data_IF_479989179854
#
_entry.id   IF_479989179854
#
_cell.length_a   1.000
_cell.length_b   1.000
_cell.length_c   1.000
_cell.angle_alpha   90.00
_cell.angle_beta   90.00
_cell.angle_gamma   90.00
#
_symmetry.space_group_name_H-M   'P 1'
#
loop_
_entity.id
_entity.type
_entity.pdbx_description
1 polymer ?
#
# COMPACT_ATOMS: atom_id res chain seq x y z
N UNK A 1 -1.57 -20.77 13.81
CA UNK A 1 -0.94 -19.95 14.58
C UNK A 1 -0.77 -18.49 14.56
N UNK A 2 -0.57 -18.21 15.73
CA UNK A 2 -0.06 -16.81 15.66
C UNK A 2 1.06 -16.61 15.93
N UNK A 3 1.50 -15.32 15.02
CA UNK A 3 3.15 -15.01 15.32
C UNK A 3 3.04 -13.91 15.92
N UNK A 4 2.08 -13.27 17.07
CA UNK A 4 2.18 -12.17 18.03
C UNK A 4 1.84 -13.06 19.78
N UNK A 5 2.21 -12.60 20.08
CA UNK A 5 2.32 -12.69 21.56
C UNK A 5 0.51 -12.06 21.78
N UNK A 6 -0.47 -13.21 21.84
CA UNK A 6 -1.76 -12.82 22.12
C UNK A 6 -1.92 -12.13 23.44
N UNK A 7 -1.29 -13.16 24.54
CA UNK A 7 -1.53 -12.80 26.00
C UNK A 7 -1.22 -11.13 26.37
N UNK A 8 0.13 -11.12 25.69
CA UNK A 8 0.07 -9.35 25.77
C UNK A 8 -0.30 -8.46 25.14
N UNK A 9 -0.94 -8.95 23.91
CA UNK A 9 -2.06 -7.97 23.14
C UNK A 9 -3.67 -7.78 23.96
N UNK A 10 -4.02 -9.22 24.83
CA UNK A 10 -5.37 -9.16 25.33
C UNK A 10 -5.16 -8.11 26.61
N UNK A 11 -3.84 -8.37 27.24
CA UNK A 11 -3.79 -7.58 28.40
C UNK A 11 -3.52 -5.92 28.47
N UNK A 12 -3.20 -5.80 26.96
CA UNK A 12 -2.84 -3.98 26.65
C UNK A 12 -4.44 -3.61 26.00
N UNK A 13 -5.07 -4.22 26.04
CA UNK A 13 -6.39 -4.29 25.68
C UNK A 13 -7.20 -4.09 26.73
N UNK A 14 -7.19 -5.09 27.61
CA UNK A 14 -7.45 -5.04 29.30
C UNK A 14 -7.28 -4.03 30.21
N UNK A 15 -5.95 -3.32 30.03
CA UNK A 15 -5.36 -1.93 30.37
C UNK A 15 -6.13 -0.88 30.09
N UNK A 16 -6.48 -0.79 28.81
CA UNK A 16 -7.32 0.40 27.77
C UNK A 16 -6.17 0.80 27.59
N UNK A 17 -5.29 0.43 27.30
CA UNK A 17 -4.00 0.93 26.27
C UNK A 17 -4.49 0.71 24.71
N UNK A 18 -3.59 1.56 24.01
CA UNK A 18 -3.70 1.60 22.94
C UNK A 18 -2.57 0.46 22.55
N UNK A 19 -2.51 -0.62 21.61
CA UNK A 19 -1.71 -1.74 21.12
C UNK A 19 -0.96 -1.23 20.37
N UNK A 20 0.62 -0.87 20.61
CA UNK A 20 1.92 -0.39 19.85
C UNK A 20 2.12 -1.11 18.62
N UNK A 21 1.53 -1.09 17.39
CA UNK A 21 2.31 -1.77 16.30
C UNK A 21 3.61 -2.58 16.45
N UNK A 22 4.47 -1.58 16.53
CA UNK A 22 5.78 -1.56 16.20
C UNK A 22 6.43 -2.73 17.57
N UNK A 23 6.49 -2.26 18.81
CA UNK A 23 6.71 -3.12 19.95
C UNK A 23 6.14 -4.71 19.78
N UNK A 24 4.79 -4.62 19.32
CA UNK A 24 4.14 -5.86 18.94
C UNK A 24 4.96 -7.06 18.16
N UNK A 25 5.42 -5.83 16.81
CA UNK A 25 5.98 -6.60 15.79
C UNK A 25 7.46 -6.65 15.89
N UNK A 26 8.16 -6.25 16.39
CA UNK A 26 9.97 -6.10 17.08
C UNK A 26 9.92 -7.60 17.42
N UNK A 27 8.77 -8.29 18.08
CA UNK A 27 9.20 -9.48 18.68
C UNK A 27 8.75 -10.77 17.79
N UNK A 28 8.49 -10.90 16.80
CA UNK A 28 8.14 -11.10 15.99
C UNK A 28 9.60 -12.09 15.54
N UNK A 29 9.69 -13.38 15.41
CA UNK A 29 11.00 -13.98 15.24
C UNK A 29 10.57 -14.14 13.86
N UNK A 30 11.59 -13.33 12.86
CA UNK A 30 11.74 -13.66 11.18
C UNK A 30 12.22 -14.79 10.77
N UNK A 31 13.00 -16.07 11.52
CA UNK A 31 13.41 -16.95 10.84
C UNK A 31 11.77 -17.88 10.45
N UNK A 32 11.46 -17.92 11.90
CA UNK A 32 9.90 -18.53 11.54
C UNK A 32 8.70 -18.03 11.07
N UNK A 33 8.69 -17.14 10.53
CA UNK A 33 8.27 -16.23 9.12
C UNK A 33 8.79 -16.88 7.79
N UNK A 34 10.41 -16.91 7.65
CA UNK A 34 11.02 -17.24 6.40
C UNK A 34 10.68 -18.61 6.17
N UNK A 35 10.76 -19.83 7.35
CA UNK A 35 10.30 -20.91 7.57
C UNK A 35 8.77 -21.37 7.10
N UNK A 36 7.98 -20.48 7.54
CA UNK A 36 6.51 -20.76 7.08
C UNK A 36 6.48 -20.24 5.42
N UNK A 37 6.67 -19.35 5.20
CA UNK A 37 6.40 -18.99 3.58
C UNK A 37 7.48 -19.92 3.11
N UNK A 38 8.75 -20.65 2.88
CA UNK A 38 9.04 -21.64 2.44
C UNK A 38 7.94 -22.98 2.29
N UNK A 39 7.27 -23.08 3.00
CA UNK A 39 6.63 -24.16 3.24
C UNK A 39 4.98 -23.58 2.54
N UNK A 40 5.12 -22.33 2.01
CA UNK A 40 3.40 -21.89 1.76
C UNK A 40 3.70 -22.20 -0.06
N UNK A 41 2.95 -22.33 -0.39
CA UNK A 41 2.10 -22.81 -1.71
C UNK A 41 2.48 -21.52 -2.76
N UNK A 42 2.35 -20.28 -2.58
CA UNK A 42 3.21 -19.13 -2.49
C UNK A 42 4.94 -18.94 -2.74
N UNK A 43 5.46 -19.54 -2.06
CA UNK A 43 6.75 -19.61 -1.81
C UNK A 43 7.28 -18.23 -0.90
N UNK A 44 8.99 -18.53 -0.75
CA UNK A 44 9.37 -17.46 -0.39
C UNK A 44 9.30 -16.24 -1.75
N UNK A 45 8.94 -15.00 -1.07
CA UNK A 45 9.64 -14.19 -2.18
C UNK A 45 10.74 -13.54 -2.17
N UNK A 46 11.06 -13.33 -3.75
CA UNK A 46 12.23 -13.07 -4.10
C UNK A 46 12.75 -11.38 -3.54
N UNK A 47 14.59 -11.90 -3.34
CA UNK A 47 15.03 -10.71 -2.83
C UNK A 47 14.70 -9.13 -3.60
N UNK A 48 14.38 -8.10 -2.78
CA UNK A 48 14.31 -6.95 -3.18
C UNK A 48 15.60 -5.80 -3.43
N UNK A 49 16.08 -5.24 -4.41
CA UNK A 49 16.68 -4.22 -4.24
C UNK A 49 16.07 -2.63 -4.48
N UNK A 50 16.41 -2.30 -3.18
CA UNK A 50 16.08 -0.65 -3.63
C UNK A 50 16.77 0.17 -3.91
N UNK A 51 16.55 1.64 -4.56
CA UNK A 51 17.30 2.72 -4.66
C UNK A 51 16.52 4.01 -3.60
N UNK A 52 16.94 4.90 -3.40
CA UNK A 52 16.85 6.27 -3.05
C UNK A 52 17.16 7.40 -4.25
N UNK A 53 18.06 6.93 -5.18
CA UNK A 53 17.99 7.38 -6.31
C UNK A 53 16.57 7.95 -7.49
N UNK A 54 16.25 9.54 -7.52
CA UNK A 54 15.28 9.04 -8.43
C UNK A 54 15.47 8.23 -9.94
N UNK A 55 14.30 7.37 -9.95
CA UNK A 55 13.78 6.84 -10.84
C UNK A 55 12.87 7.83 -12.02
N UNK A 56 12.74 8.41 -12.32
CA UNK A 56 12.09 9.33 -13.11
C UNK A 56 11.18 8.85 -14.24
N UNK A 57 9.29 8.54 -14.52
CA UNK A 57 9.08 8.41 -15.67
C UNK A 57 9.08 8.55 -16.88
N UNK A 58 9.62 8.36 -18.11
CA UNK A 58 10.00 8.72 -19.47
C UNK A 58 9.02 10.66 -19.84
N UNK A 59 7.67 10.08 -19.53
CA UNK A 59 7.08 11.37 -19.88
C UNK A 59 7.73 12.56 -18.73
N UNK A 60 7.48 12.23 -17.39
CA UNK A 60 7.85 13.05 -16.43
C UNK A 60 9.49 13.29 -16.63
N UNK A 61 10.43 12.86 -16.99
CA UNK A 61 12.05 13.41 -17.12
C UNK A 61 11.62 14.60 -18.44
N UNK A 62 11.23 14.14 -18.63
CA UNK A 62 11.14 15.37 -20.50
C UNK A 62 10.39 16.78 -20.32
N UNK A 63 9.79 16.85 -19.26
CA UNK A 63 9.56 17.89 -18.83
C UNK A 63 10.68 18.99 -18.24
N UNK A 64 10.13 20.33 -18.29
CA UNK A 64 11.07 21.90 -17.81
C UNK A 64 11.21 21.07 -16.29
N UNK A 65 11.99 22.24 -16.20
CA UNK A 65 12.44 22.37 -14.45
C UNK A 65 11.03 23.17 -13.42
N UNK A 66 11.34 24.19 -14.14
CA UNK A 66 9.81 25.01 -14.10
C UNK A 66 8.27 23.83 -13.76
N UNK A 67 8.00 23.01 -14.51
CA UNK A 67 6.94 22.15 -14.90
C UNK A 67 6.96 21.39 -13.28
N UNK A 68 8.03 20.59 -13.39
CA UNK A 68 8.49 19.73 -12.86
C UNK A 68 8.31 20.57 -10.93
N UNK A 69 8.97 21.39 -10.88
CA UNK A 69 8.40 22.24 -9.51
C UNK A 69 7.21 22.53 -9.48
N UNK A 70 6.56 22.79 -10.32
CA UNK A 70 5.03 22.89 -10.49
C UNK A 70 4.39 21.84 -10.26
N UNK A 71 4.58 20.82 -10.34
CA UNK A 71 3.56 19.33 -9.98
C UNK A 71 4.31 18.76 -9.05
N UNK A 72 5.57 19.28 -8.81
CA UNK A 72 5.80 19.15 -7.66
C UNK A 72 5.30 19.77 -5.94
N UNK A 73 5.13 21.28 -6.77
CA UNK A 73 4.28 21.73 -5.34
C UNK A 73 3.03 21.53 -4.96
N UNK A 74 1.95 20.76 -6.59
CA UNK A 74 0.76 20.41 -6.40
C UNK A 74 0.89 19.17 -5.49
N UNK A 75 1.73 18.39 -5.73
CA UNK A 75 1.62 17.30 -4.99
C UNK A 75 1.55 17.31 -3.43
N UNK A 76 2.28 18.33 -3.14
CA UNK A 76 2.34 18.21 -1.25
C UNK A 76 0.63 19.21 -0.98
N UNK A 77 0.30 19.60 -2.10
CA UNK A 77 -1.39 20.30 -1.79
C UNK A 77 -2.85 19.28 -2.32
N UNK A 78 -2.33 18.12 -2.77
CA UNK A 78 -3.67 17.86 -3.20
C UNK A 78 -4.41 16.69 -2.23
N UNK A 79 -3.38 16.94 -0.61
CA UNK A 79 -4.19 16.18 0.52
C UNK A 79 -4.72 17.47 1.08
N UNK A 80 -4.14 18.66 1.18
CA UNK A 80 -4.84 19.24 2.00
C UNK A 80 -5.58 20.65 1.83
N UNK A 81 -5.42 20.93 0.14
CA UNK A 81 -6.18 21.94 -0.41
C UNK A 81 -6.65 21.15 -1.77
N UNK A 82 -7.46 19.99 -2.23
CA UNK A 82 -7.75 19.45 -3.04
C UNK A 82 -8.60 19.95 -3.96
N UNK A 83 -9.34 20.65 -3.84
CA UNK A 83 -11.44 21.16 -4.39
C UNK A 83 -9.92 22.53 -5.57
N UNK A 84 -8.83 22.82 -5.02
CA UNK A 84 -7.85 24.22 -5.60
C UNK A 84 -6.87 23.33 -6.33
N UNK A 85 -6.82 22.50 -5.89
CA UNK A 85 -5.61 21.64 -7.07
C UNK A 85 -6.22 21.12 -8.34
N UNK A 86 -7.72 20.64 -8.31
CA UNK A 86 -8.40 20.17 -9.04
C UNK A 86 -7.91 20.66 -10.80
N UNK A 87 -8.87 21.86 -10.34
CA UNK A 87 -8.41 22.83 -11.93
C UNK A 87 -7.72 22.86 -13.28
N UNK A 88 -6.14 23.23 -11.64
CA UNK A 88 -4.66 23.11 -12.33
C UNK A 88 -4.36 22.11 -12.69
N UNK A 89 -4.64 20.57 -11.73
CA UNK A 89 -4.88 19.33 -12.15
C UNK A 89 -5.29 18.98 -13.71
N UNK A 90 -6.29 19.61 -14.11
CA UNK A 90 -7.32 19.31 -15.26
C UNK A 90 -6.48 20.00 -16.68
N UNK A 91 -6.15 21.27 -16.39
CA UNK A 91 -5.25 21.94 -17.15
C UNK A 91 -3.84 21.01 -17.94
N UNK A 92 -3.08 20.90 -16.56
CA UNK A 92 -2.05 20.30 -16.93
C UNK A 92 -2.13 19.00 -17.38
N UNK A 93 -3.43 18.13 -17.28
CA UNK A 93 -3.45 16.86 -18.18
C UNK A 93 -3.97 17.34 -19.31
N UNK A 94 -4.67 18.44 -19.76
CA UNK A 94 -4.68 19.17 -20.68
C UNK A 94 -3.20 19.18 -21.87
N UNK A 95 -2.79 19.40 -20.98
CA UNK A 95 -1.18 20.00 -21.40
C UNK A 95 -0.18 19.26 -21.86
N UNK A 96 -0.12 18.06 -20.90
CA UNK A 96 0.60 16.57 -20.68
C UNK A 96 -0.04 15.66 -20.81
N UNK A 97 -0.99 14.88 -21.62
CA UNK A 97 -2.22 14.32 -21.56
C UNK A 97 -1.29 12.69 -21.57
N UNK A 98 -0.40 12.40 -21.48
CA UNK A 98 0.39 11.11 -21.47
C UNK A 98 1.14 11.07 -20.38
N UNK A 99 1.21 12.20 -19.39
CA UNK A 99 1.63 12.35 -18.04
C UNK A 99 0.91 11.54 -16.77
N UNK A 100 1.00 9.95 -16.89
CA UNK A 100 0.33 9.84 -15.44
C UNK A 100 0.13 9.67 -13.84
N UNK A 101 1.14 10.67 -14.10
CA UNK A 101 1.26 11.42 -12.59
C UNK A 101 0.04 12.10 -12.43
N UNK A 102 -0.53 12.73 -13.21
CA UNK A 102 -1.52 14.16 -13.38
C UNK A 102 -2.51 13.01 -12.92
N UNK A 103 -2.71 12.01 -13.91
CA UNK A 103 -4.61 11.05 -13.47
C UNK A 103 -4.36 11.16 -12.13
N UNK A 104 -3.48 10.13 -11.64
CA UNK A 104 -2.89 9.74 -10.07
C UNK A 104 -3.02 10.55 -8.98
N UNK A 105 -2.81 11.75 -9.45
CA UNK A 105 -3.30 13.11 -8.16
C UNK A 105 -4.60 13.56 -8.50
N UNK A 106 -5.29 13.56 -9.52
CA UNK A 106 -6.47 14.08 -9.82
C UNK A 106 -7.30 12.78 -8.87
N UNK A 107 -7.25 11.37 -9.05
CA UNK A 107 -7.77 10.48 -8.54
C UNK A 107 -7.75 11.02 -6.75
N UNK A 108 -6.54 11.03 -6.40
CA UNK A 108 -6.08 11.29 -5.04
C UNK A 108 -7.18 12.81 -4.58
N UNK A 109 -6.91 13.79 -5.43
CA UNK A 109 -7.75 15.27 -4.63
C UNK A 109 -9.20 15.08 -5.04
N UNK A 110 -9.80 14.08 -5.96
CA UNK A 110 -10.93 13.82 -5.86
C UNK A 110 -11.30 13.12 -4.91
N UNK A 111 -10.75 11.85 -4.51
CA UNK A 111 -10.88 11.31 -3.01
C UNK A 111 -10.89 12.57 -2.12
N UNK A 112 -9.98 12.80 -1.56
CA UNK A 112 -9.84 14.15 -0.30
C UNK A 112 -10.81 15.25 -0.82
N UNK A 113 -11.66 15.58 -1.72
CA UNK A 113 -13.02 16.40 -1.82
C UNK A 113 -14.12 15.62 -2.25
N UNK A 114 -14.14 14.51 -1.46
CA UNK A 114 -15.38 13.78 -1.35
C UNK A 114 -16.23 13.93 -2.57
N UNK A 115 -15.63 13.87 -4.25
CA UNK A 115 -16.04 13.35 -5.22
C UNK A 115 -15.89 11.64 -5.66
N UNK A 116 -16.63 10.96 -5.06
CA UNK A 116 -16.06 9.54 -5.11
C UNK A 116 -16.24 8.80 -6.65
N UNK A 117 -17.17 9.52 -7.32
CA UNK A 117 -17.44 8.88 -8.67
C UNK A 117 -16.51 9.64 -9.40
N UNK A 118 -16.24 10.62 -9.69
CA UNK A 118 -15.38 10.95 -10.39
C UNK A 118 -14.16 10.28 -9.91
N UNK A 119 -13.50 10.40 -8.54
CA UNK A 119 -12.31 9.41 -8.13
C UNK A 119 -11.96 8.03 -8.70
N UNK A 120 -13.25 7.55 -9.04
CA UNK A 120 -13.87 5.82 -9.32
C UNK A 120 -13.15 5.56 -10.80
N UNK A 121 -13.96 6.82 -11.47
CA UNK A 121 -13.37 7.36 -12.58
C UNK A 121 -12.13 7.39 -13.43
N UNK A 122 -11.77 7.96 -12.70
CA UNK A 122 -10.34 8.80 -13.15
C UNK A 122 -9.15 7.78 -13.07
N UNK A 123 -9.29 7.06 -11.79
CA UNK A 123 -8.78 6.11 -11.29
C UNK A 123 -8.44 4.48 -12.33
N UNK A 124 -9.86 4.19 -12.22
CA UNK A 124 -9.88 3.43 -13.70
C UNK A 124 -9.18 3.59 -14.74
N UNK A 125 -9.61 4.93 -15.66
CA UNK A 125 -8.89 5.30 -16.73
C UNK A 125 -7.54 5.64 -16.77
N UNK A 126 -6.91 6.00 -15.31
CA UNK A 126 -5.37 5.62 -15.20
C UNK A 126 -4.61 4.14 -15.57
N UNK A 127 -5.32 3.41 -14.61
CA UNK A 127 -5.33 1.55 -15.21
C UNK A 127 -5.42 1.81 -16.50
N UNK A 128 -6.14 2.09 -17.21
CA UNK A 128 -6.80 1.44 -18.77
C UNK A 128 -5.54 1.43 -19.67
N UNK A 129 -5.44 3.89 -19.76
CA UNK A 129 -4.72 4.07 -20.24
C UNK A 129 -2.76 3.95 -20.01
N UNK A 130 -2.67 3.93 -18.80
CA UNK A 130 -0.87 3.50 -18.59
C UNK A 130 -1.11 1.95 -17.21
N UNK A 131 -1.21 1.28 -18.04
CA UNK A 131 -1.26 -0.42 -17.51
C UNK A 131 0.07 -0.73 -17.29
N UNK A 132 1.15 0.32 -17.42
CA UNK A 132 2.41 -0.08 -17.05
C UNK A 132 3.34 1.07 -15.63
N UNK A 133 1.76 1.79 -15.25
CA UNK A 133 2.29 2.49 -14.24
C UNK A 133 1.83 2.57 -12.89
N UNK A 134 2.70 1.48 -12.17
CA UNK A 134 2.13 1.21 -10.78
C UNK A 134 1.81 1.76 -9.75
N UNK A 135 1.90 2.93 -9.76
CA UNK A 135 0.97 4.10 -8.93
C UNK A 135 -0.22 4.38 -8.88
N UNK A 136 -0.81 4.11 -10.64
CA UNK A 136 -2.03 3.82 -11.05
C UNK A 136 -2.59 2.72 -10.46
N UNK A 137 -1.71 2.02 -10.41
CA UNK A 137 -2.52 0.53 -9.81
C UNK A 137 -2.57 0.80 -8.07
N UNK A 138 -2.05 1.14 -7.72
CA UNK A 138 -1.56 1.13 -6.55
C UNK A 138 -3.26 1.72 -5.73
N UNK A 139 -3.07 3.00 -6.59
CA UNK A 139 -3.84 4.28 -5.66
C UNK A 139 -5.20 3.28 -5.71
N UNK A 140 -5.68 2.93 -7.22
CA UNK A 140 -6.88 2.04 -7.37
C UNK A 140 -7.14 0.70 -6.50
N UNK A 141 -6.07 0.02 -6.15
CA UNK A 141 -6.28 -0.92 -5.55
C UNK A 141 -6.37 -0.62 -4.01
N UNK A 142 -5.83 0.93 -3.52
CA UNK A 142 -6.15 1.19 -2.16
C UNK A 142 -8.01 1.77 -1.99
N UNK A 143 -8.14 2.10 -3.16
CA UNK A 143 -9.36 2.77 -3.15
C UNK A 143 -10.20 1.72 -2.90
N UNK A 144 -10.35 0.80 -3.82
CA UNK A 144 -11.02 -0.87 -3.28
C UNK A 144 -10.88 -1.45 -1.86
N UNK A 145 -9.43 -1.32 -1.27
CA UNK A 145 -9.10 -1.84 0.24
C UNK A 145 -10.01 -0.65 0.97
N UNK A 146 -10.03 0.59 0.77
CA UNK A 146 -11.33 1.07 2.00
C UNK A 146 -12.29 1.24 1.81
N UNK A 147 -12.70 0.09 0.99
CA UNK A 147 -13.85 0.01 0.49
C UNK A 147 -14.22 -1.74 1.12
N UNK A 148 -12.92 -2.78 1.23
CA UNK A 148 -13.56 -3.50 1.60
C UNK A 148 -13.19 -4.83 0.35
N UNK A 149 -13.36 -4.28 -0.72
CA UNK A 149 -13.42 -4.78 -2.20
C UNK A 149 -11.76 -5.48 -2.12
N UNK A 150 -11.80 -6.50 -1.62
CA UNK A 150 -10.54 -7.28 -1.92
C UNK A 150 -10.27 -8.08 -2.87
N UNK A 151 -11.39 -8.73 -3.90
CA UNK A 151 -11.20 -9.44 -4.51
C UNK A 151 -10.75 -8.68 -6.16
N UNK A 152 -10.88 -7.32 -6.15
CA UNK A 152 -11.17 -6.56 -6.90
C UNK A 152 -9.61 -6.06 -7.16
N UNK A 153 -8.92 -5.97 -5.60
CA UNK A 153 -7.24 -5.33 -5.51
C UNK A 153 -6.61 -6.71 -6.59
N UNK A 154 -7.16 -7.85 -6.29
CA UNK A 154 -6.27 -8.89 -6.41
C UNK A 154 -6.33 -9.17 -8.39
N UNK A 155 -7.57 -8.78 -8.54
CA UNK A 155 -8.03 -8.28 -9.91
C UNK A 155 -6.87 -7.41 -11.13
N UNK A 156 -7.07 -6.20 -9.94
CA UNK A 156 -5.83 -5.10 -10.16
C UNK A 156 -4.43 -5.19 -10.94
N UNK A 157 -4.21 -6.39 -10.03
CA UNK A 157 -2.41 -7.02 -9.79
C UNK A 157 -2.73 -8.06 -10.59
N UNK A 158 -3.88 -8.65 -11.42
CA UNK A 158 -3.71 -9.96 -12.20
C UNK A 158 -2.80 -10.93 -11.07
N UNK A 159 -3.53 -10.90 -10.32
CA UNK A 159 -3.05 -12.03 -9.34
C UNK A 159 -1.62 -12.36 -8.61
N UNK A 160 -0.80 -11.52 -10.02
CA UNK A 160 0.80 -11.33 -9.77
C UNK A 160 0.63 -10.52 -8.36
N UNK A 161 0.96 -10.31 -6.91
CA UNK A 161 1.16 -9.79 -5.59
C UNK A 161 2.81 -9.74 -5.45
N UNK A 162 3.76 -10.13 -6.31
CA UNK A 162 5.02 -9.58 -6.27
C UNK A 162 5.63 -8.25 -7.09
N UNK A 163 6.48 -7.35 -6.49
CA UNK A 163 6.57 -6.13 -7.11
C UNK A 163 7.31 -6.39 -8.71
N UNK A 164 8.16 -7.37 -8.84
CA UNK A 164 8.42 -7.56 -9.95
C UNK A 164 8.18 -7.88 -11.45
N UNK A 165 7.07 -8.48 -10.49
CA UNK A 165 5.78 -8.88 -12.35
C UNK A 165 5.17 -7.59 -12.63
N UNK A 166 5.63 -6.41 -12.22
CA UNK A 166 5.25 -4.80 -12.51
C UNK A 166 5.56 -4.26 -12.74
N UNK A 167 6.34 -4.87 -13.81
CA UNK A 167 8.05 -4.28 -14.22
C UNK A 167 8.70 -5.34 -15.63
N UNK A 168 9.39 -4.12 -16.25
CA UNK A 168 10.13 -5.44 -17.43
C UNK A 168 11.14 -6.42 -16.75
N UNK A 169 11.22 -7.52 -17.27
CA UNK A 169 12.15 -8.58 -16.65
C UNK A 169 13.71 -8.17 -16.23
N UNK A 170 14.06 -7.39 -16.94
CA UNK A 170 15.51 -6.48 -17.02
C UNK A 170 15.84 -5.81 -15.88
N UNK A 171 14.99 -5.21 -15.17
CA UNK A 171 14.71 -4.30 -14.03
C UNK A 171 14.75 -4.62 -12.63
N UNK A 172 15.58 -4.89 -12.15
CA UNK A 172 15.99 -5.67 -10.90
C UNK A 172 16.19 -4.81 -9.84
N UNK A 173 16.21 -3.20 -9.66
CA UNK A 173 16.02 -2.06 -8.86
C UNK A 173 15.34 -1.58 -8.66
N UNK A 174 14.03 -1.30 -7.61
CA UNK A 174 13.31 -0.29 -8.07
C UNK A 174 13.47 0.84 -6.69
N UNK A 175 12.96 2.10 -6.99
CA UNK A 175 12.67 3.44 -6.19
C UNK A 175 12.28 2.93 -4.73
N UNK A 176 12.68 3.74 -3.56
CA UNK A 176 12.29 3.21 -2.23
C UNK A 176 10.56 3.48 -2.22
N UNK A 177 10.51 4.53 -3.06
CA UNK A 177 8.68 4.57 -2.85
C UNK A 177 7.86 3.56 -3.81
N UNK A 178 8.39 2.95 -4.44
CA UNK A 178 7.86 1.89 -4.79
C UNK A 178 7.28 0.68 -4.21
N UNK A 179 8.71 0.33 -3.65
CA UNK A 179 8.79 -0.86 -2.43
C UNK A 179 7.67 -0.46 -1.37
N UNK A 180 7.95 0.80 -1.13
CA UNK A 180 7.10 1.32 -0.16
C UNK A 180 5.36 1.55 0.14
N UNK A 181 4.90 1.54 -1.08
CA UNK A 181 3.98 1.83 -1.56
C UNK A 181 3.34 0.40 -2.10
N UNK A 182 3.90 -0.58 -2.67
CA UNK A 182 3.53 -1.76 -3.31
C UNK A 182 3.16 -2.61 -2.10
N UNK A 183 4.31 -2.86 -1.11
CA UNK A 183 3.76 -4.03 -0.04
C UNK A 183 3.66 -3.21 1.20
N UNK A 184 2.61 -2.06 1.29
CA UNK A 184 1.96 -1.67 2.22
C UNK A 184 0.55 -1.94 1.69
N UNK A 185 0.20 -1.78 0.70
CA UNK A 185 -0.95 -2.39 0.05
C UNK A 185 -1.51 -4.13 -0.24
N UNK A 186 -0.36 -4.14 -0.56
CA UNK A 186 -0.11 -6.20 -0.49
C UNK A 186 -0.72 -6.36 0.62
N UNK A 187 0.69 -5.85 1.90
CA UNK A 187 0.80 -6.41 2.92
C UNK A 187 -0.69 -6.16 3.48
N UNK A 188 -1.62 -4.84 3.29
CA UNK A 188 -2.69 -4.51 4.19
C UNK A 188 -3.90 -5.93 3.61
N UNK A 189 -3.45 -6.28 2.04
CA UNK A 189 -4.57 -7.17 1.37
C UNK A 189 -4.52 -8.48 1.92
N UNK A 190 -3.21 -8.95 2.51
CA UNK A 190 -2.65 -10.28 3.22
C UNK A 190 -3.45 -10.23 4.51
N UNK A 191 -3.19 -8.85 5.64
CA UNK A 191 -3.65 -8.89 6.75
C UNK A 191 -5.20 -9.02 6.39
N UNK A 192 -5.85 -8.51 6.07
CA UNK A 192 -7.58 -8.49 5.92
C UNK A 192 -7.72 -9.51 5.59
N UNK A 193 -6.98 -10.46 4.22
CA UNK A 193 -7.86 -12.19 3.89
C UNK A 193 -7.26 -12.83 4.98
N UNK A 194 -6.88 -12.52 6.21
CA UNK A 194 -6.04 -13.67 7.25
C UNK A 194 -4.75 -14.27 7.10
N UNK A 195 -3.66 -13.89 5.99
CA UNK A 195 -3.01 -14.39 5.47
C UNK A 195 -1.73 -13.73 6.29
N UNK A 196 -1.47 -14.07 7.38
CA UNK A 196 -0.72 -12.73 8.38
C UNK A 196 0.80 -13.34 8.30
N UNK A 197 1.06 -14.29 7.65
CA UNK A 197 2.75 -14.91 7.48
C UNK A 197 3.00 -14.00 6.20
N UNK A 198 2.43 -13.83 5.27
CA UNK A 198 2.52 -12.70 4.05
C UNK A 198 2.34 -11.06 4.16
N UNK A 199 1.40 -11.13 5.45
CA UNK A 199 1.01 -9.53 6.05
C UNK A 199 2.22 -9.37 6.56
N UNK A 200 2.95 -9.87 7.97
CA UNK A 200 3.78 -9.79 8.71
C UNK A 200 5.40 -9.48 7.68
N UNK A 201 5.71 -10.57 6.52
CA UNK A 201 6.78 -10.37 5.54
C UNK A 201 6.63 -9.18 5.18
N UNK A 202 5.46 -8.53 4.89
CA UNK A 202 5.31 -6.93 4.15
C UNK A 202 5.78 -6.10 4.50
N UNK A 203 5.59 -6.26 5.99
CA UNK A 203 5.59 -5.42 7.50
C UNK A 203 7.21 -5.64 7.83
N UNK A 204 7.88 -6.28 7.55
CA UNK A 204 9.25 -6.23 8.24
C UNK A 204 10.15 -6.04 7.11
N UNK A 205 9.72 -6.15 5.90
CA UNK A 205 10.36 -5.44 4.56
C UNK A 205 10.12 -3.92 4.95
N UNK A 206 8.78 -3.33 5.27
CA UNK A 206 8.46 -2.46 5.46
C UNK A 206 9.51 -1.22 6.25
N UNK A 207 9.75 -2.05 7.28
CA UNK A 207 10.64 -1.73 8.46
C UNK A 207 12.07 -1.84 8.21
N UNK A 208 12.48 -2.56 7.35
CA UNK A 208 13.86 -2.15 6.88
C UNK A 208 14.03 -1.28 6.04
N UNK A 209 13.21 -0.84 5.16
CA UNK A 209 13.86 0.80 4.41
C UNK A 209 13.40 1.82 4.72
N UNK A 210 12.25 1.90 5.62
CA UNK A 210 11.52 3.48 6.50
C UNK A 210 10.96 2.90 7.83
N UNK A 211 11.06 2.69 8.86
CA UNK A 211 10.61 1.66 10.29
C UNK A 211 9.75 3.43 10.07
N UNK A 212 9.90 4.47 10.40
CA UNK A 212 8.96 5.44 10.93
C UNK A 212 7.88 6.01 9.60
N UNK A 213 7.71 5.97 8.75
CA UNK A 213 6.85 5.98 7.95
C UNK A 213 5.44 5.37 8.08
N UNK A 214 4.44 6.77 7.72
CA UNK A 214 2.74 6.47 8.00
C UNK A 214 2.51 5.12 7.28
N UNK A 215 3.11 4.54 6.49
CA UNK A 215 2.44 3.08 5.52
C UNK A 215 3.07 2.34 6.31
N UNK A 216 4.07 1.94 7.01
CA UNK A 216 4.87 1.12 7.76
C UNK A 216 3.80 1.06 9.49
N UNK A 217 3.57 2.32 9.71
CA UNK A 217 2.80 2.40 10.88
C UNK A 217 1.44 1.63 10.67
N UNK A 218 1.06 1.70 9.08
CA UNK A 218 -0.38 1.57 9.20
C UNK A 218 -0.63 0.00 8.64
N UNK A 219 0.19 -0.31 8.41
CA UNK A 219 0.44 -1.96 8.46
C UNK A 219 0.57 -2.35 9.28
N UNK A 220 1.50 -2.27 10.07
CA UNK A 220 1.62 -2.72 11.51
C UNK A 220 -0.01 -2.87 12.23
N UNK A 221 -0.44 -1.77 12.48
CA UNK A 221 -1.91 -1.56 12.78
C UNK A 221 -3.06 -2.48 12.31
N UNK A 222 -3.29 -2.68 10.87
CA UNK A 222 -4.35 -3.27 10.16
C UNK A 222 -3.58 -4.96 10.69
N UNK A 223 -2.39 -5.16 11.13
CA UNK A 223 -2.38 -6.50 11.67
C UNK A 223 -2.68 -6.68 13.19
N UNK A 224 -2.52 -6.12 13.65
CA UNK A 224 -2.78 -5.72 14.90
C UNK A 224 -4.39 -5.73 15.32
N UNK A 225 -4.83 -5.17 14.41
CA UNK A 225 -6.68 -5.04 14.06
C UNK A 225 -6.87 -6.28 13.80
N UNK A 226 -6.08 -6.73 13.00
CA UNK A 226 -6.96 -8.63 12.38
C UNK A 226 -6.43 -9.84 13.36
N UNK A 227 -5.32 -9.41 14.10
CA UNK A 227 -5.36 -10.57 15.44
C UNK A 227 -6.38 -10.55 16.24
N UNK A 228 -6.51 -9.26 17.22
CA UNK A 228 -7.58 -8.77 18.02
C UNK A 228 -9.16 -9.35 17.54
N UNK A 229 -9.57 -8.66 15.96
CA UNK A 229 -10.68 -9.56 15.45
C UNK A 229 -10.88 -10.63 15.39
N UNK A 230 -9.73 -11.79 15.41
CA UNK A 230 -9.74 -13.05 15.78
C UNK A 230 -10.06 -13.87 16.93
N UNK A 231 -9.58 -12.74 18.23
CA UNK A 231 -9.47 -13.11 19.67
C UNK A 231 -10.94 -13.42 19.99
N UNK A 232 -11.59 -12.19 19.41
CA UNK A 232 -13.17 -11.64 19.74
C UNK A 232 -13.64 -12.60 19.40
N UNK A 233 -13.59 -12.86 17.75
CA UNK A 233 -14.87 -13.97 17.36
C UNK A 233 -14.78 -15.55 18.27
N UNK A 234 -13.46 -15.91 18.80
CA UNK A 234 -12.89 -17.17 19.82
C UNK A 234 -13.93 -17.08 20.67
N UNK A 235 -14.10 -16.25 21.79
CA UNK A 235 -14.31 -15.71 23.25
C UNK A 235 -15.71 -15.76 22.65
N UNK A 236 -16.58 -15.43 21.62
CA UNK A 236 -18.07 -15.17 21.44
C UNK A 236 -18.49 -16.75 20.81
N UNK A 237 -18.16 -17.21 20.23
CA UNK A 237 -17.98 -18.97 20.33
C UNK A 237 -18.35 -20.09 21.07
N UNK A 238 -16.77 -19.67 22.08
CA UNK A 238 -17.03 -20.35 23.67
C UNK A 238 -18.15 -19.88 24.69
N UNK A 239 -19.04 -19.24 24.24
CA UNK A 239 -20.08 -18.24 25.60
C UNK A 239 -21.16 -18.95 24.43
N UNK A 240 -21.11 -19.47 23.71
CA UNK A 240 -22.66 -20.02 23.08
C UNK A 240 -22.58 -21.55 23.14
N UNK A 241 -21.58 -22.41 23.24
CA UNK A 241 -21.21 -24.00 23.51
C UNK A 241 -21.27 -24.13 25.17
#
# INVERSE_FOLDING_TARGET
MSYLNTFKLIQCVLERKRPDAKAFLEEVNEHKIIASLKRSKDGLPQPIKWTTEPVEEENFAKLSVAEKKKIHKIFQRVYTEPTKQIPILLQLKEKHPNLPVLYNYLGVAYEHSQQPDKCKEILHDTVKLFPDYLFGKITLAEYHLKRGNHRKVRTIFNNKLEIHYHFPASRTTYHISEVRSFHSIIGTLHARSGNMTRAIFCYLLLQKIDPDHPLSLRLGNEILLKELSKISRKQNRSRQS
#
